data_IF_509471499702
#
_entry.id   IF_509471499702
#
_cell.length_a   1.000
_cell.length_b   1.000
_cell.length_c   1.000
_cell.angle_alpha   90.00
_cell.angle_beta   90.00
_cell.angle_gamma   90.00
#
_symmetry.space_group_name_H-M   'P 1'
#
loop_
_entity.id
_entity.type
_entity.pdbx_description
1 polymer ?
#
# COMPACT_ATOMS: atom_id res chain seq x y z
N UNK A 1 -0.30 8.38 6.63
CA UNK A 1 0.88 8.67 6.35
C UNK A 1 1.14 8.00 7.86
N UNK A 2 1.79 6.49 7.84
CA UNK A 2 1.82 5.51 8.90
C UNK A 2 3.15 5.09 8.64
N UNK A 3 3.72 5.01 7.53
CA UNK A 3 5.12 4.47 7.61
C UNK A 3 6.35 5.24 8.38
N UNK A 4 6.65 6.15 8.65
CA UNK A 4 7.57 7.09 9.01
C UNK A 4 6.65 6.41 11.03
N UNK A 5 5.29 6.16 11.54
CA UNK A 5 5.67 6.33 12.59
C UNK A 5 5.59 4.89 12.96
N UNK A 6 5.12 4.07 11.86
CA UNK A 6 5.31 2.13 12.29
C UNK A 6 6.71 1.91 12.29
N UNK A 7 7.60 2.40 11.01
CA UNK A 7 9.01 2.61 11.77
C UNK A 7 9.84 2.88 12.60
N UNK A 8 9.11 4.38 13.26
CA UNK A 8 9.70 4.66 14.65
C UNK A 8 9.11 4.19 16.10
N UNK A 9 7.52 3.15 15.73
CA UNK A 9 7.38 2.55 16.88
C UNK A 9 8.61 1.15 16.97
N UNK A 10 8.91 0.43 16.19
CA UNK A 10 9.41 -0.46 16.12
C UNK A 10 11.00 -0.37 16.37
N UNK A 11 11.64 0.66 16.38
CA UNK A 11 12.24 1.31 16.58
C UNK A 11 12.68 1.51 17.96
N UNK A 12 11.49 2.18 18.53
CA UNK A 12 11.16 2.14 20.05
C UNK A 12 11.58 1.39 20.99
N UNK A 13 10.83 0.02 20.48
CA UNK A 13 10.86 -1.47 21.23
C UNK A 13 12.09 -2.25 20.91
N UNK A 14 12.63 -1.52 19.78
CA UNK A 14 14.27 -2.13 19.83
C UNK A 14 15.19 -1.79 20.72
N UNK A 15 14.84 -0.14 21.31
CA UNK A 15 15.98 0.12 21.86
C UNK A 15 15.45 -0.01 23.50
N UNK A 16 14.49 -0.57 23.70
CA UNK A 16 13.49 -0.61 25.09
C UNK A 16 13.28 0.99 25.31
N UNK A 17 12.91 1.24 24.57
CA UNK A 17 12.52 3.24 25.04
C UNK A 17 10.57 3.14 25.09
N UNK A 18 9.65 3.55 26.09
CA UNK A 18 8.53 3.04 25.90
C UNK A 18 8.03 4.88 25.52
N UNK A 19 8.34 5.90 26.14
CA UNK A 19 8.39 7.54 25.65
C UNK A 19 8.51 7.95 24.77
N UNK A 20 7.78 8.40 24.02
CA UNK A 20 8.64 9.66 22.63
C UNK A 20 9.49 10.38 22.65
N UNK A 21 9.88 10.97 23.80
CA UNK A 21 10.98 11.86 23.97
C UNK A 21 12.46 10.50 24.21
N UNK A 22 12.46 9.73 25.16
CA UNK A 22 13.54 8.68 24.80
C UNK A 22 13.85 8.19 23.51
N UNK A 23 12.69 7.87 23.06
CA UNK A 23 12.97 7.54 21.45
C UNK A 23 13.86 8.44 20.14
N UNK A 24 13.25 9.63 20.57
CA UNK A 24 13.32 11.06 19.97
C UNK A 24 15.05 11.65 20.50
N UNK A 25 15.46 11.04 21.31
CA UNK A 25 16.47 11.60 21.83
C UNK A 25 17.57 10.60 21.36
N UNK A 26 17.11 9.14 21.47
CA UNK A 26 17.94 8.20 21.01
C UNK A 26 18.47 8.55 19.05
N UNK A 27 17.41 9.10 19.09
CA UNK A 27 17.87 9.09 17.39
C UNK A 27 18.46 10.42 17.55
N UNK A 28 18.33 11.47 17.94
CA UNK A 28 19.49 12.76 18.08
C UNK A 28 18.46 13.51 17.29
N UNK A 29 17.26 13.83 17.97
CA UNK A 29 15.86 14.95 17.27
C UNK A 29 14.97 15.44 18.49
N UNK A 30 14.83 16.32 18.25
CA UNK A 30 13.53 16.83 19.30
C UNK A 30 12.70 15.84 19.67
N UNK A 31 11.77 15.95 20.31
CA UNK A 31 10.50 15.15 21.01
C UNK A 31 9.63 16.00 19.41
N UNK A 32 9.74 17.51 19.13
CA UNK A 32 8.51 17.79 18.56
C UNK A 32 8.84 17.39 17.22
N UNK A 33 10.13 17.15 16.45
CA UNK A 33 10.17 16.49 15.38
C UNK A 33 9.11 14.77 15.44
N UNK A 34 9.66 14.44 16.19
CA UNK A 34 8.16 13.22 16.79
C UNK A 34 6.50 13.06 16.90
N UNK A 35 6.55 14.54 17.49
CA UNK A 35 5.56 14.73 17.71
C UNK A 35 5.04 15.60 16.10
N UNK A 36 5.48 15.76 15.05
CA UNK A 36 5.17 16.71 14.00
C UNK A 36 4.76 15.59 12.99
N UNK A 37 5.57 14.63 13.31
CA UNK A 37 5.19 12.80 12.33
C UNK A 37 4.01 12.54 13.03
N UNK A 38 3.38 12.64 14.06
CA UNK A 38 2.20 11.76 14.54
C UNK A 38 0.99 12.89 14.29
N UNK A 39 1.40 14.33 14.46
CA UNK A 39 -0.12 15.34 14.32
C UNK A 39 0.43 15.87 13.33
N UNK A 40 0.64 16.21 12.35
CA UNK A 40 0.99 17.16 11.28
C UNK A 40 0.79 16.21 10.49
N UNK A 41 1.31 14.72 10.13
CA UNK A 41 1.61 13.74 9.20
C UNK A 41 2.78 14.32 8.45
N UNK A 42 3.85 14.82 9.15
CA UNK A 42 5.39 14.89 8.41
C UNK A 42 5.84 13.86 8.45
N UNK A 43 6.53 13.57 7.29
CA UNK A 43 7.36 12.13 7.01
C UNK A 43 8.86 12.81 7.87
N UNK A 44 9.65 11.02 8.11
CA UNK A 44 11.08 11.22 8.78
C UNK A 44 12.15 11.83 7.40
N UNK A 45 13.31 12.34 7.88
CA UNK A 45 14.32 12.69 6.87
C UNK A 45 14.44 10.74 6.41
N UNK A 46 15.11 11.12 5.21
CA UNK A 46 15.64 9.94 4.36
C UNK A 46 17.45 9.29 5.34
N UNK A 47 17.86 10.34 6.34
CA UNK A 47 19.00 9.71 7.05
C UNK A 47 18.45 8.80 8.21
N UNK A 48 17.37 9.35 8.89
CA UNK A 48 16.61 8.78 10.07
C UNK A 48 15.81 8.23 9.79
N UNK A 49 15.61 7.66 8.65
CA UNK A 49 14.11 6.38 8.08
C UNK A 49 15.81 5.26 8.65
N UNK A 50 17.16 5.57 7.50
CA UNK A 50 18.01 4.76 7.45
C UNK A 50 18.65 4.56 8.87
N UNK A 51 18.88 5.41 9.69
CA UNK A 51 19.79 4.91 11.20
C UNK A 51 18.17 4.13 11.99
N UNK A 52 17.13 4.40 11.30
CA UNK A 52 16.19 3.38 11.65
C UNK A 52 16.34 2.03 11.80
N UNK A 53 15.99 2.14 10.37
CA UNK A 53 16.32 0.57 9.76
C UNK A 53 17.67 -0.02 9.56
N UNK A 54 18.77 0.87 10.01
CA UNK A 54 20.16 0.09 10.63
C UNK A 54 19.76 -0.34 11.96
N UNK A 55 19.23 0.24 13.03
CA UNK A 55 19.35 -0.14 14.30
C UNK A 55 17.96 -1.73 14.42
N UNK A 56 17.48 -1.38 13.44
CA UNK A 56 16.77 -2.69 13.37
C UNK A 56 17.14 -3.98 12.74
N UNK A 57 18.08 -3.64 11.74
CA UNK A 57 18.63 -5.02 10.81
C UNK A 57 17.71 -5.41 9.87
N UNK A 58 16.93 -4.02 8.72
CA UNK A 58 16.00 -4.20 7.95
C UNK A 58 16.44 -3.39 7.11
N UNK A 59 15.92 -3.79 5.79
CA UNK A 59 16.50 -2.89 4.61
C UNK A 59 15.93 -1.65 4.56
N UNK A 60 16.82 -1.04 4.23
CA UNK A 60 16.31 1.01 4.39
C UNK A 60 15.38 1.01 3.24
N UNK A 61 15.72 0.29 1.62
CA UNK A 61 15.05 0.46 0.97
C UNK A 61 13.60 0.54 0.69
N UNK A 62 13.72 -0.44 1.07
CA UNK A 62 11.80 -0.99 0.75
C UNK A 62 11.37 -0.12 2.06
N UNK A 63 11.86 0.29 3.09
CA UNK A 63 11.25 1.64 3.68
C UNK A 63 10.79 2.72 3.39
N UNK A 64 12.66 3.55 2.55
CA UNK A 64 12.53 4.90 1.89
C UNK A 64 11.09 4.71 0.97
N UNK A 65 11.00 4.04 0.25
CA UNK A 65 9.87 3.71 -0.74
C UNK A 65 8.72 3.96 -0.38
N UNK A 66 8.40 3.19 0.74
CA UNK A 66 7.36 3.15 1.39
C UNK A 66 6.55 4.40 2.01
N UNK A 67 7.43 5.35 2.57
CA UNK A 67 7.20 7.00 2.61
C UNK A 67 7.88 7.59 1.69
N UNK A 68 7.95 7.77 0.63
CA UNK A 68 7.78 8.29 -0.62
C UNK A 68 6.61 8.05 -1.40
N UNK A 69 5.84 7.04 -1.44
CA UNK A 69 4.91 6.72 -1.71
C UNK A 69 3.03 7.39 -1.25
N UNK A 70 3.99 7.26 0.83
CA UNK A 70 2.71 7.47 1.08
C UNK A 70 3.06 9.63 1.03
N UNK A 71 3.85 9.90 1.11
CA UNK A 71 4.65 11.40 0.52
C UNK A 71 3.64 11.68 -0.81
N UNK A 72 3.69 11.19 -1.70
CA UNK A 72 2.98 11.43 -2.95
C UNK A 72 1.81 11.82 -3.02
N UNK A 73 1.64 12.77 -3.66
CA UNK A 73 0.49 13.71 -3.34
C UNK A 73 -0.75 13.15 -4.52
N UNK A 74 -0.44 12.50 -5.21
CA UNK A 74 -1.60 12.45 -6.71
C UNK A 74 -1.39 10.22 -6.67
N UNK A 75 -2.65 9.76 -6.82
CA UNK A 75 -2.48 8.50 -7.36
C UNK A 75 -1.15 7.68 -8.52
N UNK A 76 -1.21 9.37 -9.64
CA UNK A 76 0.07 8.82 -10.60
C UNK A 76 1.30 8.82 -9.84
N UNK A 77 1.51 9.45 -9.34
CA UNK A 77 3.16 9.91 -8.45
C UNK A 77 3.13 8.27 -7.38
N UNK A 78 2.00 7.71 -6.90
CA UNK A 78 1.96 7.07 -5.85
C UNK A 78 2.73 5.63 -6.88
N UNK A 79 1.33 5.21 -8.44
CA UNK A 79 2.19 4.24 -9.18
C UNK A 79 3.92 4.51 -10.16
N UNK A 80 4.22 5.62 -9.83
CA UNK A 80 5.32 5.89 -9.93
C UNK A 80 6.70 5.11 -9.47
N UNK A 81 6.27 5.83 -7.74
CA UNK A 81 7.55 5.02 -6.75
C UNK A 81 7.13 3.60 -6.62
N UNK A 82 5.96 3.07 -7.12
CA UNK A 82 5.84 1.52 -6.96
C UNK A 82 6.69 0.85 -7.83
N UNK A 83 6.28 1.44 -9.42
CA UNK A 83 7.09 0.74 -10.37
C UNK A 83 8.79 0.83 -10.09
N UNK A 84 9.28 1.79 -9.36
CA UNK A 84 10.59 2.06 -8.78
C UNK A 84 10.90 1.18 -7.74
N UNK A 85 9.89 0.82 -6.64
CA UNK A 85 10.19 -0.71 -6.28
C UNK A 85 10.49 -1.47 -7.05
N UNK A 86 8.82 -2.20 -7.90
CA UNK A 86 9.24 -3.48 -8.35
C UNK A 86 10.34 -3.26 -9.17
N UNK A 87 10.91 -2.43 -9.93
CA UNK A 87 12.22 -2.60 -11.00
C UNK A 87 13.36 -3.02 -9.66
N UNK A 88 13.28 -2.55 -8.88
CA UNK A 88 14.23 -2.70 -7.52
C UNK A 88 14.11 -4.24 -7.11
N UNK A 89 13.86 -4.69 -7.30
CA UNK A 89 12.68 -6.21 -6.78
C UNK A 89 12.17 -6.29 -5.32
N UNK A 90 12.18 -4.65 -4.67
CA UNK A 90 10.97 -4.39 -4.12
C UNK A 90 9.33 -4.86 -4.03
N UNK A 91 8.76 -6.23 -3.11
CA UNK A 91 7.32 -5.41 -3.43
C UNK A 91 7.12 -4.76 -2.26
N UNK A 92 6.40 -3.28 -2.75
CA UNK A 92 6.40 -2.69 -1.78
C UNK A 92 4.67 -2.68 -1.51
N UNK A 93 4.21 -3.29 -0.55
CA UNK A 93 3.08 -3.02 0.06
C UNK A 93 2.55 -1.76 0.21
N UNK A 94 1.77 -1.55 -0.64
CA UNK A 94 1.30 -0.24 -0.83
C UNK A 94 0.05 -0.42 0.16
N UNK A 95 -0.64 0.78 1.08
CA UNK A 95 -1.86 1.12 1.59
C UNK A 95 -2.58 1.03 0.09
N UNK A 96 -3.71 -0.01 -0.12
CA UNK A 96 -4.35 0.06 -0.98
C UNK A 96 -5.44 1.16 -1.19
N UNK A 97 -5.17 1.30 -2.43
CA UNK A 97 -5.94 2.65 -2.92
C UNK A 97 -7.31 1.89 -3.47
N UNK A 98 -8.08 1.45 -2.17
CA UNK A 98 -9.72 1.98 -2.11
C UNK A 98 -10.13 2.58 -2.89
N UNK A 99 -10.04 2.91 -4.36
CA UNK A 99 -10.65 3.59 -5.60
C UNK A 99 -12.32 3.12 -5.12
N UNK A 100 -13.06 3.94 -3.98
CA UNK A 100 -14.28 4.12 -3.53
C UNK A 100 -14.47 4.37 -4.96
N UNK A 101 -15.21 4.33 -6.15
CA UNK A 101 -15.48 4.96 -7.55
C UNK A 101 -16.85 4.25 -7.12
N UNK A 102 -17.92 4.55 -6.23
CA UNK A 102 -19.37 3.93 -5.98
C UNK A 102 -19.56 5.38 -7.16
N UNK A 103 -20.20 4.52 -8.54
CA UNK A 103 -21.80 4.66 -9.19
C UNK A 103 -21.42 6.01 -9.72
N UNK A 104 -21.35 6.37 -11.22
CA UNK A 104 -22.51 7.28 -12.32
C UNK A 104 -21.88 6.10 -13.52
N UNK A 105 -22.96 5.50 -14.13
CA UNK A 105 -22.67 4.81 -15.40
C UNK A 105 -22.23 6.02 -16.56
N UNK A 106 -21.34 5.49 -17.41
CA UNK A 106 -22.02 5.60 -19.23
C UNK A 106 -20.56 5.09 -19.73
N UNK A 107 -20.72 3.82 -20.31
CA UNK A 107 -20.54 3.57 -21.40
C UNK A 107 -18.64 3.66 -22.00
N UNK A 108 -17.97 2.68 -21.89
CA UNK A 108 -16.91 3.27 -22.75
C UNK A 108 -16.06 2.67 -22.01
N UNK A 109 -15.27 1.21 -22.47
CA UNK A 109 -14.64 0.45 -23.08
C UNK A 109 -13.61 0.03 -22.70
N UNK A 110 -13.50 -0.17 -21.35
CA UNK A 110 -12.29 -1.08 -20.28
C UNK A 110 -11.88 -2.36 -20.68
N UNK A 111 -11.48 -2.98 -21.90
CA UNK A 111 -10.96 -4.20 -22.31
C UNK A 111 -9.90 -4.37 -21.46
N UNK A 112 -9.93 -5.02 -20.39
CA UNK A 112 -9.11 -5.76 -19.34
C UNK A 112 -9.08 -6.98 -19.21
N UNK A 113 -8.91 -8.11 -20.05
CA UNK A 113 -8.69 -9.30 -19.53
C UNK A 113 -8.66 -10.01 -18.34
N UNK A 114 -9.91 -11.07 -18.10
CA UNK A 114 -9.32 -12.36 -17.06
C UNK A 114 -9.79 -12.08 -15.55
N UNK A 115 -11.44 -11.87 -15.31
CA UNK A 115 -11.93 -12.85 -14.59
C UNK A 115 -12.30 -14.21 -15.02
N UNK A 116 -11.58 -15.10 -15.18
CA UNK A 116 -11.64 -16.55 -16.02
C UNK A 116 -12.34 -16.62 -14.12
N UNK A 117 -13.37 -17.02 -13.41
CA UNK A 117 -14.13 -18.17 -12.80
C UNK A 117 -15.11 -17.93 -12.26
N UNK A 118 -16.18 -18.12 -12.80
CA UNK A 118 -17.62 -18.66 -12.51
C UNK A 118 -18.57 -19.11 -14.19
N UNK A 119 -17.72 -19.34 -15.04
CA UNK A 119 -18.75 -19.82 -15.89
C UNK A 119 -18.71 -21.20 -16.32
N UNK A 120 -19.16 -22.54 -15.55
CA UNK A 120 -19.95 -23.24 -15.86
C UNK A 120 -21.08 -23.89 -15.65
N UNK A 121 -21.57 -23.15 -14.50
CA UNK A 121 -23.64 -23.10 -14.05
C UNK A 121 -24.49 -22.26 -15.20
N UNK A 122 -23.36 -21.38 -15.70
CA UNK A 122 -24.58 -20.92 -16.87
C UNK A 122 -24.40 -21.57 -17.95
N UNK A 123 -23.70 -22.06 -18.25
CA UNK A 123 -23.44 -23.07 -20.16
C UNK A 123 -24.07 -24.02 -19.25
N UNK A 124 -24.66 -25.14 -18.41
CA UNK A 124 -25.38 -25.65 -18.47
C UNK A 124 -26.81 -25.57 -18.46
N UNK A 125 -27.63 -24.15 -17.73
CA UNK A 125 -28.86 -23.90 -18.15
C UNK A 125 -29.25 -23.36 -19.65
N UNK A 126 -28.11 -22.98 -20.26
CA UNK A 126 -28.19 -22.53 -21.36
C UNK A 126 -28.92 -24.00 -22.46
N UNK A 127 -27.67 -24.79 -22.47
CA UNK A 127 -27.83 -25.87 -22.94
C UNK A 127 -29.48 -26.24 -22.84
N UNK A 128 -29.75 -26.77 -21.43
CA UNK A 128 -30.57 -27.59 -21.09
C UNK A 128 -32.52 -26.59 -21.37
N UNK A 129 -32.17 -25.25 -21.84
CA UNK A 129 -33.10 -24.16 -22.33
C UNK A 129 -33.50 -24.86 -23.81
N UNK A 130 -31.98 -24.97 -24.84
CA UNK A 130 -32.26 -25.30 -26.35
C UNK A 130 -32.47 -26.39 -26.45
N UNK A 131 -32.65 -27.69 -25.39
CA UNK A 131 -33.07 -28.63 -25.77
C UNK A 131 -34.76 -28.82 -25.69
N UNK A 132 -35.05 -27.94 -24.92
CA UNK A 132 -36.77 -27.65 -24.80
C UNK A 132 -37.08 -27.14 -25.79
N UNK A 133 -36.78 -26.25 -26.26
CA UNK A 133 -37.29 -25.61 -27.92
C UNK A 133 -37.22 -26.73 -29.10
N UNK A 134 -36.46 -27.59 -28.88
CA UNK A 134 -36.26 -28.70 -30.30
C UNK A 134 -36.60 -29.71 -30.25
N UNK A 135 -38.10 -29.95 -29.89
CA UNK A 135 -38.96 -31.36 -30.17
C UNK A 135 -40.47 -30.84 -30.79
N UNK A 136 -40.18 -31.27 -32.07
CA UNK A 136 -41.03 -31.22 -33.05
C UNK A 136 -42.20 -32.36 -32.55
N UNK A 137 -43.54 -31.76 -32.17
CA UNK A 137 -44.83 -32.90 -32.06
C UNK A 137 -46.35 -32.18 -32.39
#
# INVERSE_FOLDING_TARGET
>A
MQATLELFERYKLRIGAHADSAGAAALGVKSQTVSNWRTRGSQAEPWLIEKMCNALGIDTAEWLLRVQMEQAPSASNKLVWRRVGERLGYKVAGIGVVLVSSVTSLEGCFTQSAVVLAEPLMQAVRLFAQLAEGLPG
#
